data_IF_357664904040
#
_entry.id   IF_357664904040
#
_cell.length_a   1.000
_cell.length_b   1.000
_cell.length_c   1.000
_cell.angle_alpha   90.00
_cell.angle_beta   90.00
_cell.angle_gamma   90.00
#
_symmetry.space_group_name_H-M   'P 1'
#
loop_
_entity.id
_entity.type
_entity.pdbx_description
1 polymer ?
#
# COMPACT_ATOMS: atom_id res chain seq x y z
N UNK A 1 28.76 -2.39 -48.97
CA UNK A 1 27.92 -0.98 -48.61
C UNK A 1 29.02 -0.15 -48.30
N UNK A 2 28.78 1.08 -48.72
CA UNK A 2 29.50 2.17 -48.30
C UNK A 2 29.66 2.19 -46.64
N UNK A 3 30.34 2.05 -45.55
CA UNK A 3 30.28 2.35 -44.47
C UNK A 3 29.56 3.80 -44.50
N UNK A 4 30.61 4.56 -44.95
CA UNK A 4 30.02 5.78 -44.66
C UNK A 4 28.54 6.60 -44.44
N UNK A 5 28.22 5.63 -46.08
CA UNK A 5 26.74 6.16 -45.94
C UNK A 5 26.30 5.28 -44.56
N UNK A 6 25.69 4.52 -44.14
CA UNK A 6 25.29 3.37 -43.33
C UNK A 6 25.22 4.39 -42.14
N UNK A 7 26.68 4.79 -41.52
CA UNK A 7 26.84 5.90 -40.61
C UNK A 7 26.13 6.99 -40.49
N UNK A 8 25.95 7.89 -41.90
CA UNK A 8 25.50 9.46 -41.63
C UNK A 8 23.66 8.84 -41.90
N UNK A 9 23.27 7.80 -42.47
CA UNK A 9 22.04 7.38 -42.11
C UNK A 9 21.41 7.31 -40.50
N UNK A 10 22.79 6.54 -39.72
CA UNK A 10 22.23 5.89 -38.37
C UNK A 10 22.28 7.62 -37.47
N UNK A 11 23.22 8.52 -38.15
CA UNK A 11 23.36 9.78 -37.12
C UNK A 11 22.24 10.48 -37.31
N UNK A 12 21.79 10.45 -38.90
CA UNK A 12 20.56 11.26 -39.13
C UNK A 12 19.39 10.27 -38.62
N UNK A 13 19.29 9.32 -38.59
CA UNK A 13 18.00 8.63 -37.96
C UNK A 13 18.12 8.98 -36.50
N UNK A 14 18.99 9.16 -35.35
CA UNK A 14 19.27 9.04 -34.27
C UNK A 14 19.03 10.75 -33.71
N UNK A 15 19.25 11.70 -35.02
CA UNK A 15 19.11 12.90 -34.86
C UNK A 15 17.96 13.62 -34.92
N UNK A 16 17.07 13.28 -35.61
CA UNK A 16 15.79 13.74 -36.37
C UNK A 16 15.02 12.74 -36.18
N UNK A 17 14.72 11.55 -36.81
CA UNK A 17 13.75 10.70 -36.79
C UNK A 17 13.39 10.06 -35.44
N UNK A 18 14.41 9.62 -34.64
CA UNK A 18 14.26 9.41 -33.67
C UNK A 18 13.89 10.35 -32.20
N UNK A 19 14.20 11.65 -32.48
CA UNK A 19 13.64 13.01 -31.78
C UNK A 19 12.23 13.12 -32.26
N UNK A 20 11.71 12.87 -33.64
CA UNK A 20 10.82 13.23 -34.18
C UNK A 20 9.62 12.12 -33.51
N UNK A 21 10.13 10.82 -33.51
CA UNK A 21 9.29 9.48 -33.04
C UNK A 21 8.81 9.89 -31.31
N UNK A 22 10.27 10.37 -30.64
CA UNK A 22 9.83 10.55 -29.12
C UNK A 22 9.44 11.52 -28.63
N UNK A 23 9.11 12.63 -29.23
CA UNK A 23 8.83 13.87 -29.04
C UNK A 23 8.51 14.49 -30.75
N UNK A 24 7.47 14.23 -31.00
CA UNK A 24 6.45 14.39 -32.20
C UNK A 24 6.43 16.24 -31.92
N UNK A 25 6.66 17.26 -33.25
CA UNK A 25 6.46 18.36 -32.92
C UNK A 25 5.42 18.50 -33.73
N UNK A 26 4.47 18.98 -32.59
CA UNK A 26 3.01 18.91 -33.21
C UNK A 26 2.84 20.25 -34.48
N UNK A 27 3.44 21.14 -34.06
CA UNK A 27 3.38 22.41 -35.49
C UNK A 27 4.18 23.00 -36.02
N UNK A 28 4.29 22.96 -37.60
CA UNK A 28 5.35 23.42 -37.99
C UNK A 28 5.68 24.70 -37.70
N UNK A 29 7.55 24.95 -37.72
CA UNK A 29 7.95 26.15 -36.98
C UNK A 29 7.35 27.07 -37.94
N UNK A 30 6.41 28.63 -37.84
CA UNK A 30 6.03 29.24 -38.74
C UNK A 30 7.49 30.29 -39.11
N UNK A 31 7.29 30.12 -40.10
CA UNK A 31 7.98 31.08 -41.66
C UNK A 31 9.05 32.21 -41.08
N UNK A 32 8.41 32.84 -39.62
CA UNK A 32 8.93 34.07 -39.42
C UNK A 32 9.79 34.30 -38.00
N UNK A 33 9.46 32.74 -37.66
CA UNK A 33 10.89 32.55 -36.45
C UNK A 33 11.56 31.65 -36.77
N UNK A 34 13.21 32.54 -36.83
CA UNK A 34 14.25 32.30 -36.45
C UNK A 34 14.69 31.04 -35.92
N UNK A 35 15.15 29.92 -36.33
CA UNK A 35 15.29 28.83 -35.67
C UNK A 35 15.93 28.87 -34.28
N UNK A 36 15.40 28.98 -33.21
CA UNK A 36 15.78 29.10 -31.95
C UNK A 36 16.95 29.31 -31.49
N UNK A 37 17.55 30.31 -30.70
CA UNK A 37 19.14 30.53 -31.02
C UNK A 37 20.16 28.93 -30.26
N UNK A 38 20.49 28.67 -31.17
CA UNK A 38 20.99 27.36 -30.73
C UNK A 38 21.76 27.46 -29.42
N UNK A 39 21.29 26.34 -28.78
CA UNK A 39 21.78 26.24 -27.56
C UNK A 39 23.16 26.14 -27.54
N UNK A 40 23.85 26.95 -26.23
CA UNK A 40 25.00 27.28 -26.47
C UNK A 40 25.80 25.89 -26.23
N UNK A 41 26.82 25.43 -27.47
CA UNK A 41 27.28 24.17 -27.49
C UNK A 41 27.93 23.82 -25.95
N UNK A 42 27.21 23.13 -25.34
CA UNK A 42 28.41 22.72 -24.08
C UNK A 42 29.12 22.20 -25.04
N UNK A 43 30.45 22.54 -23.84
CA UNK A 43 32.06 21.58 -24.20
C UNK A 43 31.97 20.88 -23.41
N UNK A 44 32.57 19.55 -24.03
CA UNK A 44 32.89 18.10 -23.34
C UNK A 44 33.23 18.44 -21.76
N UNK A 45 34.21 19.90 -21.44
CA UNK A 45 34.67 19.99 -20.33
C UNK A 45 33.43 20.02 -19.07
N UNK A 46 32.37 20.85 -20.00
CA UNK A 46 31.09 21.37 -18.94
C UNK A 46 30.20 20.07 -19.17
N UNK A 47 30.06 19.14 -19.69
CA UNK A 47 29.46 18.36 -19.65
C UNK A 47 30.00 17.11 -18.13
N UNK A 48 30.95 16.93 -18.78
CA UNK A 48 31.93 16.36 -17.36
C UNK A 48 31.38 16.95 -15.79
N UNK A 49 31.60 18.33 -15.85
CA UNK A 49 31.48 19.06 -14.87
C UNK A 49 30.23 18.60 -14.53
N UNK A 50 29.14 18.83 -15.41
CA UNK A 50 27.75 18.92 -14.69
C UNK A 50 27.34 17.47 -14.27
N UNK A 51 27.83 16.16 -14.96
CA UNK A 51 27.78 15.09 -14.87
C UNK A 51 28.24 14.73 -13.32
N UNK A 52 29.83 15.33 -13.28
CA UNK A 52 30.56 14.65 -11.85
C UNK A 52 29.98 15.79 -10.75
N UNK A 53 29.13 17.28 -10.86
CA UNK A 53 28.47 17.79 -10.11
C UNK A 53 27.32 17.39 -9.14
N UNK A 54 26.24 16.65 -10.64
CA UNK A 54 25.04 15.87 -10.13
C UNK A 54 25.26 14.85 -9.50
N UNK A 55 26.13 13.90 -10.10
CA UNK A 55 26.37 12.56 -9.44
C UNK A 55 26.87 12.53 -8.15
N UNK A 56 28.01 14.08 -7.23
CA UNK A 56 28.24 14.54 -6.15
C UNK A 56 27.04 15.05 -5.48
N UNK A 57 26.55 15.49 -5.79
CA UNK A 57 25.21 16.25 -5.23
C UNK A 57 24.00 15.13 -4.92
N UNK A 58 23.72 13.89 -5.66
CA UNK A 58 23.30 12.65 -5.47
C UNK A 58 23.86 11.96 -4.30
N UNK A 59 24.89 11.53 -4.40
CA UNK A 59 25.77 10.72 -3.45
C UNK A 59 25.79 11.41 -2.67
N UNK A 60 25.94 12.67 -2.35
CA UNK A 60 25.72 13.78 -0.72
C UNK A 60 24.06 13.58 0.10
N UNK A 61 23.52 13.48 -1.50
CA UNK A 61 21.66 13.71 -0.52
C UNK A 61 21.69 11.66 0.16
N UNK A 62 22.48 11.07 -0.44
CA UNK A 62 22.59 9.39 0.52
C UNK A 62 23.24 9.25 1.57
N UNK A 63 24.72 10.54 1.84
CA UNK A 63 25.34 10.12 2.85
C UNK A 63 24.77 11.49 3.73
N UNK A 64 24.02 12.15 3.72
CA UNK A 64 23.40 13.10 4.81
C UNK A 64 23.19 12.38 5.89
N UNK A 65 23.56 11.88 6.80
CA UNK A 65 22.88 11.15 8.46
C UNK A 65 22.04 11.58 8.62
N UNK A 66 21.13 11.18 8.31
CA UNK A 66 19.57 11.61 8.63
C UNK A 66 19.34 12.44 9.71
N UNK A 67 18.41 13.87 9.22
CA UNK A 67 17.98 14.49 10.10
C UNK A 67 17.89 14.10 11.43
N UNK A 68 18.89 14.22 12.22
CA UNK A 68 19.18 14.14 13.32
C UNK A 68 17.81 14.78 14.57
N UNK A 69 17.32 14.38 15.64
CA UNK A 69 16.08 14.85 16.42
C UNK A 69 16.17 16.08 16.66
N UNK A 70 17.43 16.72 16.70
CA UNK A 70 17.79 18.11 16.89
C UNK A 70 17.83 19.34 15.64
N UNK A 71 17.65 18.73 14.83
CA UNK A 71 17.51 19.49 13.73
C UNK A 71 15.80 19.21 13.25
N UNK A 72 15.22 18.79 13.84
CA UNK A 72 13.54 18.61 14.26
C UNK A 72 12.94 19.57 15.30
N UNK A 73 14.17 19.85 16.60
CA UNK A 73 13.78 20.77 17.60
C UNK A 73 14.03 22.41 16.64
N UNK A 74 15.20 21.93 16.03
CA UNK A 74 15.51 23.49 15.38
C UNK A 74 14.36 24.22 14.51
N UNK A 75 13.93 22.99 13.78
CA UNK A 75 13.08 23.33 13.11
C UNK A 75 11.49 23.94 13.56
N UNK A 76 11.08 23.63 14.81
CA UNK A 76 10.38 24.31 15.68
C UNK A 76 8.90 22.88 15.51
N UNK A 77 9.32 21.95 14.80
CA UNK A 77 8.51 20.77 15.12
C UNK A 77 8.58 19.89 16.59
N UNK A 78 8.21 20.59 17.50
CA UNK A 78 7.81 19.65 18.63
C UNK A 78 6.48 18.63 18.20
N UNK A 79 7.03 17.34 18.84
CA UNK A 79 5.31 16.57 18.76
C UNK A 79 5.26 17.14 20.21
N UNK A 80 4.21 17.80 20.10
CA UNK A 80 3.12 17.56 21.24
C UNK A 80 2.50 15.74 20.91
N UNK A 81 2.92 15.32 22.04
CA UNK A 81 2.14 14.00 22.63
C UNK A 81 0.91 14.46 23.41
N UNK A 82 -0.28 14.81 22.94
CA UNK A 82 -1.53 14.51 23.23
C UNK A 82 -2.02 13.45 23.08
N UNK A 83 -2.06 12.53 24.14
CA UNK A 83 -2.64 11.65 24.45
C UNK A 83 -4.13 12.18 24.77
N UNK A 84 -5.19 12.71 24.09
CA UNK A 84 -6.61 12.31 24.67
C UNK A 84 -7.39 11.74 23.40
N UNK A 85 -8.60 10.79 23.63
CA UNK A 85 -9.63 10.37 22.90
C UNK A 85 -10.67 11.31 22.18
N UNK A 86 -11.03 11.56 21.17
CA UNK A 86 -11.88 12.08 21.10
C UNK A 86 -12.62 11.60 19.65
N UNK A 87 -13.55 10.61 19.47
CA UNK A 87 -14.17 10.52 18.42
C UNK A 87 -14.47 11.74 17.45
N UNK A 88 -13.85 12.18 15.91
CA UNK A 88 -14.57 12.96 15.52
C UNK A 88 -14.50 12.27 14.01
N UNK A 89 -16.49 12.39 13.90
CA UNK A 89 -17.20 12.30 12.73
C UNK A 89 -15.84 12.92 11.69
N UNK A 90 -15.95 12.26 10.21
CA UNK A 90 -15.38 12.14 9.05
C UNK A 90 -15.60 13.43 8.57
N UNK A 91 -15.05 14.66 8.83
CA UNK A 91 -15.21 15.83 8.22
C UNK A 91 -14.51 15.26 6.44
N UNK A 92 -15.62 16.19 6.09
CA UNK A 92 -15.16 16.08 4.17
C UNK A 92 -13.98 16.22 3.64
N UNK A 93 -13.11 15.85 3.87
CA UNK A 93 -11.43 16.28 3.76
C UNK A 93 -11.46 16.51 1.96
N UNK A 94 -10.71 17.93 2.01
CA UNK A 94 -10.34 18.34 0.48
C UNK A 94 -9.61 16.91 0.31
N UNK A 95 -10.00 16.89 -0.73
CA UNK A 95 -10.01 15.71 -1.80
C UNK A 95 -8.29 15.24 -1.59
N UNK A 96 -7.45 14.36 -1.20
CA UNK A 96 -6.05 14.32 -0.91
C UNK A 96 -5.11 14.79 -2.56
N UNK A 97 -5.67 14.52 -3.54
CA UNK A 97 -5.52 15.75 -4.57
C UNK A 97 -5.15 17.18 -4.33
N UNK A 98 -6.35 17.65 -3.83
CA UNK A 98 -6.45 18.70 -3.36
C UNK A 98 -5.28 19.50 -2.57
N UNK A 99 -5.37 18.69 -1.74
CA UNK A 99 -3.43 18.96 -0.50
C UNK A 99 -2.92 19.03 -1.39
N UNK A 100 -2.61 18.31 -2.28
CA UNK A 100 -0.57 17.77 -2.76
C UNK A 100 -1.48 19.32 -4.08
N UNK A 101 -2.20 19.44 -4.22
CA UNK A 101 -2.44 20.79 -5.56
C UNK A 101 -2.12 22.14 -4.73
N UNK A 102 -2.74 22.11 -3.36
CA UNK A 102 -2.78 23.42 -2.50
C UNK A 102 -0.89 23.51 -2.03
N UNK A 103 -0.77 22.48 -1.73
CA UNK A 103 0.73 22.10 -1.09
C UNK A 103 1.85 22.50 -2.84
N UNK A 104 1.61 21.93 -3.72
CA UNK A 104 2.17 22.14 -5.23
C UNK A 104 2.33 23.55 -5.48
N UNK A 105 1.58 24.30 -5.12
CA UNK A 105 0.94 25.57 -5.69
C UNK A 105 2.03 26.35 -4.60
N UNK A 106 1.90 25.84 -3.42
CA UNK A 106 2.44 26.32 -1.56
C UNK A 106 4.47 26.25 -2.38
N UNK A 107 4.52 25.71 -2.87
CA UNK A 107 5.97 25.26 -3.62
C UNK A 107 6.65 23.67 -2.73
N UNK A 108 7.89 23.42 -3.51
CA UNK A 108 8.29 21.95 -2.99
C UNK A 108 8.44 21.45 -1.90
N UNK A 109 8.78 22.94 -0.98
CA UNK A 109 8.92 22.70 0.73
C UNK A 109 7.45 22.16 1.41
N UNK A 110 6.41 22.46 0.85
CA UNK A 110 5.20 21.91 0.95
C UNK A 110 5.07 20.75 0.42
N UNK A 111 5.10 20.25 -0.48
CA UNK A 111 5.07 19.05 -0.62
C UNK A 111 5.61 17.83 -0.41
N UNK A 112 6.40 17.53 -0.02
CA UNK A 112 7.23 16.18 1.35
C UNK A 112 6.29 16.41 2.54
N UNK A 113 5.71 16.91 3.39
CA UNK A 113 4.92 17.01 3.88
C UNK A 113 3.57 16.82 3.81
N UNK A 114 3.12 16.98 2.98
CA UNK A 114 1.47 16.36 2.41
C UNK A 114 1.51 15.14 1.90
N UNK A 115 2.70 14.58 0.79
CA UNK A 115 2.79 13.55 0.72
C UNK A 115 3.35 12.11 1.79
N UNK A 116 4.23 12.74 2.58
CA UNK A 116 4.58 12.06 4.08
C UNK A 116 3.09 11.56 4.49
N UNK A 117 1.75 12.62 5.07
CA UNK A 117 0.60 12.51 5.80
C UNK A 117 -0.35 11.56 4.53
N UNK A 118 -0.60 11.74 3.84
CA UNK A 118 -0.91 10.44 2.31
C UNK A 118 -0.43 9.50 2.34
N UNK A 119 1.02 9.04 2.97
CA UNK A 119 1.44 7.54 2.76
C UNK A 119 0.94 7.19 4.27
N UNK A 120 1.03 8.01 5.89
CA UNK A 120 0.91 7.54 6.55
C UNK A 120 -0.91 7.38 6.87
N UNK A 121 -1.41 8.29 6.39
CA UNK A 121 -2.98 7.53 6.60
C UNK A 121 -3.25 6.68 5.64
N UNK A 122 -2.55 6.19 4.38
CA UNK A 122 -3.05 5.04 3.79
C UNK A 122 -2.28 3.66 4.16
N UNK A 123 -1.03 3.99 4.90
CA UNK A 123 -0.48 3.17 5.46
C UNK A 123 -1.03 2.32 6.78
N UNK A 124 -1.54 3.56 7.70
CA UNK A 124 -2.69 3.16 8.90
C UNK A 124 -3.78 2.29 8.17
N UNK A 125 -5.04 2.75 7.39
CA UNK A 125 -5.40 2.08 6.51
C UNK A 125 -5.57 0.55 6.34
N UNK A 126 -4.11 0.45 5.81
CA UNK A 126 -3.94 -0.91 5.15
C UNK A 126 -3.93 -1.86 6.33
N UNK A 127 -2.97 -1.42 7.35
CA UNK A 127 -2.78 -2.05 8.37
C UNK A 127 -3.25 -2.65 8.92
N UNK A 128 -4.36 -1.77 9.68
CA UNK A 128 -5.67 -1.80 10.36
C UNK A 128 -6.97 -2.76 9.48
N UNK A 129 -7.35 -2.80 8.15
CA UNK A 129 -7.54 -3.28 7.42
C UNK A 129 -7.16 -4.93 7.20
N UNK A 130 -5.69 -5.11 7.35
CA UNK A 130 -4.98 -6.12 7.57
C UNK A 130 -5.14 -7.20 8.55
N UNK A 131 -5.33 -6.49 10.14
CA UNK A 131 -5.26 -6.75 10.86
C UNK A 131 -7.07 -7.24 11.11
N UNK A 132 -7.32 -6.50 11.29
CA UNK A 132 -9.53 -6.64 11.28
C UNK A 132 -9.33 -8.27 10.49
N UNK A 133 -9.16 -8.32 9.26
CA UNK A 133 -8.78 -9.32 8.24
C UNK A 133 -8.67 -10.73 9.00
N UNK A 134 -7.32 -10.58 9.66
CA UNK A 134 -6.79 -11.50 10.67
C UNK A 134 -7.34 -11.80 11.82
N UNK A 135 -8.13 -10.98 12.51
CA UNK A 135 -8.80 -11.21 13.64
C UNK A 135 -9.85 -11.59 13.29
N UNK A 136 -10.57 -11.63 11.90
CA UNK A 136 -12.31 -12.06 11.51
C UNK A 136 -11.77 -13.26 11.30
N UNK A 137 -10.31 -13.79 10.93
CA UNK A 137 -10.36 -15.03 10.35
C UNK A 137 -10.28 -16.01 11.61
N UNK A 138 -9.57 -15.48 12.67
CA UNK A 138 -9.20 -16.05 13.76
C UNK A 138 -10.76 -16.37 14.91
N UNK A 139 -11.46 -15.63 14.73
CA UNK A 139 -12.99 -15.34 15.15
C UNK A 139 -13.86 -16.35 14.17
N UNK A 140 -13.69 -16.42 13.00
CA UNK A 140 -14.08 -17.44 11.86
C UNK A 140 -13.90 -19.15 12.63
N UNK A 141 -12.71 -18.80 12.71
CA UNK A 141 -12.35 -20.32 12.74
C UNK A 141 -12.89 -21.08 14.26
N UNK A 142 -12.75 -20.01 15.35
CA UNK A 142 -13.16 -19.93 16.85
C UNK A 142 -14.76 -20.41 16.67
N UNK A 143 -15.48 -19.95 15.92
CA UNK A 143 -16.37 -20.00 15.67
C UNK A 143 -17.30 -21.59 15.23
N UNK A 144 -16.61 -22.16 14.14
CA UNK A 144 -16.68 -23.18 13.79
C UNK A 144 -16.52 -24.32 14.49
N UNK A 145 -15.02 -23.87 15.29
CA UNK A 145 -14.72 -25.19 16.54
C UNK A 145 -16.37 -25.22 17.82
N UNK A 146 -16.30 -23.90 17.99
CA UNK A 146 -17.35 -23.20 18.65
C UNK A 146 -18.85 -24.44 18.18
N UNK A 147 -19.14 -24.29 17.31
CA UNK A 147 -20.40 -24.91 16.53
C UNK A 147 -20.47 -26.61 16.48
N UNK A 148 -19.07 -27.02 15.97
CA UNK A 148 -18.90 -28.65 16.04
C UNK A 148 -18.43 -28.89 17.40
N UNK A 149 -18.16 -28.63 18.46
CA UNK A 149 -18.30 -28.82 20.05
C UNK A 149 -19.70 -28.65 20.53
N UNK A 150 -20.29 -27.98 20.39
CA UNK A 150 -21.84 -27.73 20.65
C UNK A 150 -22.55 -28.85 19.72
N UNK A 151 -22.26 -29.63 18.71
CA UNK A 151 -22.46 -30.28 17.91
C UNK A 151 -22.50 -31.39 18.27
N UNK A 152 -21.28 -31.54 19.24
CA UNK A 152 -20.99 -33.04 19.29
C UNK A 152 -21.60 -33.10 21.35
N UNK A 153 -21.65 -32.13 21.70
CA UNK A 153 -22.19 -32.05 23.25
C UNK A 153 -23.90 -32.32 23.24
N UNK A 154 -24.24 -32.00 21.87
CA UNK A 154 -26.05 -32.40 21.53
C UNK A 154 -26.03 -33.83 21.34
N UNK A 155 -25.49 -34.16 20.29
CA UNK A 155 -24.91 -36.04 20.41
C UNK A 155 -24.50 -36.75 20.88
N UNK A 156 -24.09 -36.19 22.13
CA UNK A 156 -23.78 -36.77 23.13
C UNK A 156 -24.77 -36.98 24.59
N UNK A 157 -25.51 -35.99 24.29
CA UNK A 157 -27.12 -35.29 25.23
C UNK A 157 -27.82 -37.30 24.37
N UNK A 158 -28.45 -36.66 23.16
CA UNK A 158 -29.07 -37.73 22.48
C UNK A 158 -28.80 -39.45 22.88
N UNK A 159 -27.48 -39.76 22.88
CA UNK A 159 -27.23 -40.72 23.48
C UNK A 159 -27.30 -41.55 24.52
N UNK A 160 -27.13 -40.65 25.39
CA UNK A 160 -27.30 -40.80 26.66
C UNK A 160 -28.72 -40.72 27.37
N UNK A 161 -29.74 -40.14 26.41
CA UNK A 161 -31.18 -40.09 27.01
C UNK A 161 -31.71 -41.85 26.47
N UNK A 162 -31.01 -41.70 24.99
CA UNK A 162 -31.71 -43.13 24.07
C UNK A 162 -31.12 -44.08 25.12
N UNK A 163 -30.29 -43.93 25.45
CA UNK A 163 -29.45 -45.35 26.74
C UNK A 163 -30.17 -45.70 28.03
N UNK A 164 -30.63 -44.54 28.59
CA UNK A 164 -31.33 -44.55 29.61
C UNK A 164 -32.97 -44.98 29.16
N UNK A 165 -33.51 -44.27 28.64
CA UNK A 165 -34.83 -44.92 27.16
C UNK A 165 -34.48 -46.49 27.19
N UNK A 166 -33.39 -47.18 26.87
CA UNK A 166 -33.48 -48.50 26.56
C UNK A 166 -33.16 -48.88 27.88
N UNK A 167 -32.37 -48.57 29.42
CA UNK A 167 -32.44 -49.68 30.49
C UNK A 167 -33.51 -49.94 31.05
N UNK A 168 -34.57 -48.36 31.22
CA UNK A 168 -35.83 -48.37 31.13
C UNK A 168 -36.74 -49.50 30.84
N UNK A 169 -36.90 -49.48 29.18
CA UNK A 169 -37.59 -50.60 28.55
C UNK A 169 -37.01 -52.03 28.73
N UNK A 170 -35.34 -52.13 29.05
CA UNK A 170 -35.15 -53.72 29.30
C UNK A 170 -35.04 -53.99 30.94
N UNK A 171 -35.62 -52.92 31.98
CA UNK A 171 -35.91 -53.41 33.16
C UNK A 171 -37.61 -53.54 33.31
N UNK A 172 -38.32 -53.08 32.74
CA UNK A 172 -39.77 -53.03 32.45
C UNK A 172 -40.14 -54.03 31.93
N UNK A 173 -39.36 -54.90 31.24
CA UNK A 173 -39.30 -56.27 29.92
C UNK A 173 -38.77 -57.57 30.64
N UNK A 174 -37.86 -57.50 31.90
CA UNK A 174 -37.53 -57.97 32.26
C UNK A 174 -38.83 -58.40 33.63
N UNK A 175 -39.18 -57.10 34.19
CA UNK A 175 -40.00 -57.50 35.17
C UNK A 175 -41.30 -58.44 34.88
N UNK A 176 -41.82 -57.67 33.50
CA UNK A 176 -42.91 -58.30 33.00
C UNK A 176 -43.05 -59.63 32.80
N UNK A 177 -41.18 -59.87 32.39
CA UNK A 177 -40.82 -61.42 31.97
C UNK A 177 -41.21 -62.68 33.05
N UNK A 178 -40.74 -61.89 34.83
CA UNK A 178 -41.24 -62.98 35.99
C UNK A 178 -42.73 -62.90 36.54
N UNK A 179 -43.26 -62.15 36.04
CA UNK A 179 -44.92 -62.12 35.85
C UNK A 179 -45.42 -62.75 35.38
N UNK A 180 -45.11 -63.90 33.97
CA UNK A 180 -45.27 -64.49 33.40
C UNK A 180 -45.00 -66.35 33.50
N UNK A 181 -43.77 -66.51 34.44
CA UNK A 181 -43.78 -68.00 35.04
C UNK A 181 -44.63 -68.10 36.16
N UNK A 182 -45.39 -69.51 35.80
CA UNK A 182 -46.23 -70.12 36.49
C UNK A 182 -45.15 -71.07 37.39
N UNK A 183 -45.59 -71.10 38.57
CA UNK A 183 -45.15 -72.33 39.34
C UNK A 183 -45.14 -73.44 39.07
#
# INVERSE_FOLDING_TARGET
MKWGVAWRNIKRYVKHDLKEIAFPSSLPDPPHVQAKPKPRKLTAKDYVYIVRTAASLHAKSFTRDGLTKEDWKKAGLEEQDDSDVAEKEKPAEPSSLEEIALAARAGAEHIKPALQRIYMTRASAYRDALKSFVEGYQEGVAEVMAKNSEAESAARRQRSREADEQTVRSSTAEEARKDKMPF
#
